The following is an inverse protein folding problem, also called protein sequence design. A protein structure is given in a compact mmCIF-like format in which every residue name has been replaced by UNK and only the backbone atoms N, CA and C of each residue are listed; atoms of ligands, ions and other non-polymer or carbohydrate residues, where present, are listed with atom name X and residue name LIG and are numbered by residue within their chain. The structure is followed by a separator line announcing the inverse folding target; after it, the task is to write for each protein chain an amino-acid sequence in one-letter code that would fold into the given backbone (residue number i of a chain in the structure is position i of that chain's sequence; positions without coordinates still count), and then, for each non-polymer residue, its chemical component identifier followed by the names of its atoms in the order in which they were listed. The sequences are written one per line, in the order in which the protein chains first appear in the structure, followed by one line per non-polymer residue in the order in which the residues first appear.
data_IF_324178971573
#
_entry.id   IF_324178971573
#
_cell.length_a   1.000
_cell.length_b   1.000
_cell.length_c   1.000
_cell.angle_alpha   90.00
_cell.angle_beta   90.00
_cell.angle_gamma   90.00
#
_symmetry.space_group_name_H-M   'P 1'
#
loop_
_entity.id
_entity.type
_entity.pdbx_description
1 polymer ?
#
# COMPACT_ATOMS: atom_id res chain seq x y z
N UNK A 1 9.00 8.78 9.43
CA UNK A 1 7.20 8.97 9.59
C UNK A 1 7.08 8.74 11.19
N UNK A 2 6.19 9.03 11.56
CA UNK A 2 5.49 8.73 12.99
C UNK A 2 4.67 7.86 13.43
N UNK A 3 4.61 7.22 11.79
CA UNK A 3 3.99 5.78 12.25
C UNK A 3 4.82 4.19 12.40
N UNK A 4 4.76 3.72 13.76
CA UNK A 4 5.53 2.29 13.54
C UNK A 4 4.71 1.60 12.35
N UNK A 5 5.34 1.30 11.17
CA UNK A 5 5.22 -0.61 10.43
C UNK A 5 6.21 -1.15 10.33
N UNK A 6 6.78 -1.22 11.32
CA UNK A 6 7.48 -2.53 11.63
C UNK A 6 6.71 -4.01 11.68
N UNK A 7 5.66 -3.81 11.84
CA UNK A 7 4.55 -5.35 11.99
C UNK A 7 3.96 -5.24 10.64
N UNK A 8 3.97 -4.23 9.97
CA UNK A 8 3.56 -3.76 8.15
C UNK A 8 4.63 -4.53 7.59
N UNK A 9 5.60 -4.26 7.80
CA UNK A 9 7.02 -4.43 7.33
C UNK A 9 7.35 -5.90 7.47
N UNK A 10 7.04 -6.76 8.79
CA UNK A 10 7.06 -7.88 9.14
C UNK A 10 6.57 -9.06 8.11
N UNK A 11 4.80 -8.63 7.77
CA UNK A 11 3.62 -9.28 7.62
C UNK A 11 4.28 -9.23 6.04
N UNK A 12 4.10 -8.22 5.40
CA UNK A 12 5.15 -8.19 3.93
C UNK A 12 6.18 -9.19 3.63
N UNK A 13 7.09 -9.20 4.29
CA UNK A 13 8.11 -10.07 4.32
C UNK A 13 7.78 -11.70 4.69
N UNK A 14 6.78 -12.05 5.28
CA UNK A 14 6.44 -12.75 5.42
C UNK A 14 5.65 -13.28 4.52
N UNK A 15 4.48 -12.61 3.71
CA UNK A 15 4.20 -12.89 2.39
C UNK A 15 4.87 -13.31 1.16
N UNK A 16 6.30 -12.73 1.39
CA UNK A 16 6.99 -12.29 0.32
C UNK A 16 7.63 -13.86 0.00
N UNK A 17 8.37 -14.40 1.56
CA UNK A 17 8.64 -15.83 1.55
C UNK A 17 7.35 -17.13 0.96
N UNK A 18 6.07 -16.65 1.54
CA UNK A 18 5.15 -17.59 1.70
C UNK A 18 5.25 -17.80 -0.47
N UNK A 19 4.82 -16.49 -0.47
CA UNK A 19 4.46 -16.51 -2.07
C UNK A 19 5.95 -17.18 -3.14
N UNK A 20 7.00 -16.89 -2.90
CA UNK A 20 8.40 -17.22 -3.25
C UNK A 20 8.62 -19.15 -3.41
N UNK A 21 7.63 -19.62 -1.68
CA UNK A 21 7.96 -20.88 -1.55
C UNK A 21 7.09 -21.71 -2.61
N UNK A 22 5.41 -20.59 -2.58
CA UNK A 22 4.25 -21.36 -3.24
C UNK A 22 4.31 -21.62 -4.82
N UNK A 23 4.92 -20.60 -5.31
CA UNK A 23 5.03 -20.36 -6.79
C UNK A 23 6.08 -20.33 -7.51
N UNK A 24 5.74 -21.28 -8.72
CA UNK A 24 7.10 -21.43 -9.66
C UNK A 24 8.28 -19.99 -10.02
N UNK A 25 9.02 -19.74 -9.94
CA UNK A 25 9.96 -18.42 -10.31
C UNK A 25 9.54 -18.11 -11.92
N UNK A 26 8.67 -18.76 -12.70
CA UNK A 26 8.22 -17.99 -13.56
C UNK A 26 7.47 -16.97 -13.23
N UNK A 27 6.44 -17.75 -12.44
CA UNK A 27 4.74 -17.10 -11.93
C UNK A 27 4.96 -16.31 -10.89
N UNK A 28 5.80 -15.95 -9.89
CA UNK A 28 6.15 -15.48 -9.12
C UNK A 28 5.74 -13.62 -9.28
N UNK A 29 7.15 -13.32 -10.04
CA UNK A 29 7.11 -11.98 -10.31
C UNK A 29 4.91 -11.27 -10.48
N UNK A 30 4.65 -11.87 -11.47
CA UNK A 30 3.73 -11.64 -11.77
C UNK A 30 2.62 -11.95 -10.50
N UNK A 31 2.52 -12.73 -10.06
CA UNK A 31 1.52 -12.97 -8.30
C UNK A 31 1.95 -11.83 -7.65
N UNK A 32 3.27 -11.64 -7.48
CA UNK A 32 4.08 -10.40 -6.07
C UNK A 32 3.16 -9.40 -6.44
N UNK A 33 2.82 -8.84 -8.13
CA UNK A 33 2.32 -7.42 -9.00
C UNK A 33 0.76 -7.58 -8.86
N UNK A 34 0.29 -8.64 -8.96
CA UNK A 34 -1.29 -8.40 -8.86
C UNK A 34 -1.45 -9.05 -7.51
N UNK A 35 -0.82 -8.84 -6.19
CA UNK A 35 -1.08 -8.72 -5.20
C UNK A 35 -1.15 -7.29 -4.69
N UNK A 36 -0.18 -6.11 -5.51
CA UNK A 36 -0.23 -4.81 -5.58
C UNK A 36 -1.26 -4.41 -5.56
N UNK A 37 -1.66 -5.14 -7.05
CA UNK A 37 -3.23 -4.06 -7.44
C UNK A 37 -4.28 -4.53 -6.58
N UNK A 38 -4.59 -5.78 -6.35
CA UNK A 38 -5.17 -6.40 -5.51
C UNK A 38 -6.00 -5.12 -4.37
N UNK A 39 -4.77 -4.80 -3.71
CA UNK A 39 -4.15 -3.90 -2.46
C UNK A 39 -5.24 -2.54 -2.97
N UNK A 40 -4.47 -2.09 -3.85
CA UNK A 40 -4.76 -0.36 -4.65
C UNK A 40 -6.02 -0.88 -4.87
N UNK A 41 -6.65 -1.02 -5.77
CA UNK A 41 -8.23 -1.58 -6.11
C UNK A 41 -8.96 -1.43 -4.89
N UNK A 42 -8.47 -2.34 -3.56
CA UNK A 42 -9.38 -2.55 -2.79
C UNK A 42 -9.38 -1.32 -1.43
N UNK A 43 -8.70 -0.17 -1.66
CA UNK A 43 -8.51 0.65 -0.88
C UNK A 43 -8.96 1.92 -1.67
N UNK A 44 -8.75 1.86 -3.17
CA UNK A 44 -9.36 2.81 -4.03
C UNK A 44 -11.24 2.63 -4.10
N UNK A 45 -11.40 1.28 -3.83
CA UNK A 45 -13.21 1.26 -3.44
C UNK A 45 -13.93 1.14 -2.32
N UNK A 46 -12.88 1.47 -1.19
CA UNK A 46 -13.37 1.32 -0.03
C UNK A 46 -13.61 2.96 0.66
N UNK A 47 -12.34 3.58 0.05
CA UNK A 47 -12.33 5.20 0.26
C UNK A 47 -13.23 5.62 0.19
N UNK A 48 -14.53 6.13 -0.51
CA UNK A 48 -15.61 6.95 -0.49
C UNK A 48 -16.34 6.28 1.15
N UNK A 49 -16.65 5.20 1.52
CA UNK A 49 -17.33 4.64 2.44
C UNK A 49 -16.78 4.48 3.37
N UNK A 50 -15.68 4.95 3.88
CA UNK A 50 -14.98 4.92 5.02
C UNK A 50 -14.49 6.63 5.38
N UNK A 51 -13.99 7.45 4.44
CA UNK A 51 -13.33 8.96 4.28
C UNK A 51 -14.07 9.80 5.79
N UNK A 52 -16.12 10.01 5.24
CA UNK A 52 -16.69 10.56 5.73
C UNK A 52 -17.32 9.73 6.57
N UNK A 53 -16.82 8.47 7.44
CA UNK A 53 -17.77 8.32 8.35
C UNK A 53 -16.92 9.11 9.95
N UNK A 54 -17.75 8.84 11.05
CA UNK A 54 -17.19 9.93 12.48
C UNK A 54 -17.07 8.56 12.87
N UNK A 55 -15.99 8.43 13.45
CA UNK A 55 -15.66 7.13 15.10
C UNK A 55 -14.68 8.00 16.44
N UNK A 56 -15.01 7.52 17.21
CA UNK A 56 -14.60 8.41 18.62
C UNK A 56 -13.34 8.55 18.92
N UNK A 57 -12.52 7.48 18.25
CA UNK A 57 -10.93 7.72 17.85
C UNK A 57 -10.13 7.18 16.36
N UNK A 58 -9.31 7.57 16.41
CA UNK A 58 -8.53 7.23 14.72
C UNK A 58 -8.53 5.53 15.22
N UNK A 59 -8.04 5.42 16.13
CA UNK A 59 -7.85 3.58 16.93
C UNK A 59 -9.01 2.79 16.34
N UNK A 60 -10.14 3.11 16.81
CA UNK A 60 -11.56 2.45 16.65
C UNK A 60 -11.92 2.81 14.93
N UNK A 61 -11.72 3.84 14.24
CA UNK A 61 -11.90 4.04 12.94
C UNK A 61 -10.85 2.83 12.30
N UNK A 62 -9.48 2.58 12.78
CA UNK A 62 -8.53 1.85 12.56
C UNK A 62 -8.65 0.54 12.29
N UNK A 63 -9.08 -0.39 12.62
CA UNK A 63 -10.05 -1.55 13.14
C UNK A 63 -11.54 -1.62 12.55
N UNK A 64 -11.93 -0.86 12.18
CA UNK A 64 -13.18 -0.23 11.52
C UNK A 64 -13.30 -0.31 9.88
N UNK A 65 -11.93 0.33 9.70
CA UNK A 65 -11.42 0.07 8.56
C UNK A 65 -10.73 -0.78 7.96
N UNK A 66 -9.96 -1.81 8.88
CA UNK A 66 -9.45 -2.85 8.22
C UNK A 66 -10.53 -4.36 8.30
N UNK A 67 -11.52 -4.30 9.07
CA UNK A 67 -12.26 -5.08 9.06
C UNK A 67 -13.29 -4.60 7.49
N UNK A 68 -13.40 -3.65 6.90
CA UNK A 68 -14.18 -2.70 5.38
C UNK A 68 -13.12 -3.06 4.48
N UNK A 69 -11.96 -2.99 4.41
CA UNK A 69 -10.81 -3.53 4.01
C UNK A 69 -10.85 -5.29 3.64
N UNK A 70 -11.43 -5.70 4.58
CA UNK A 70 -11.31 -7.35 4.13
C UNK A 70 -12.51 -7.40 3.57
N UNK A 71 -14.07 -7.08 3.91
CA UNK A 71 -15.23 -7.22 3.41
C UNK A 71 -14.88 -6.32 1.68
N UNK A 72 -14.63 -5.61 1.35
CA UNK A 72 -14.18 -5.14 -0.24
C UNK A 72 -13.87 -5.85 -0.75
N UNK A 73 -12.04 -6.61 -0.28
CA UNK A 73 -11.47 -7.31 -0.71
C UNK A 73 -12.19 -8.56 -1.47
N UNK A 74 -12.82 -9.31 -0.78
CA UNK A 74 -13.16 -10.40 -0.17
C UNK A 74 -14.09 -10.68 -1.73
N UNK A 75 -15.68 -9.95 -1.37
CA UNK A 75 -16.44 -9.86 -1.96
C UNK A 75 -16.66 -8.93 -3.15
N UNK A 76 -15.89 -7.72 -3.19
CA UNK A 76 -15.67 -7.15 -4.34
C UNK A 76 -14.50 -6.85 -4.91
N UNK A 77 -13.51 -7.49 -4.64
CA UNK A 77 -12.65 -7.18 -5.92
C UNK A 77 -12.13 -8.73 -5.98
N UNK A 78 -11.73 -9.40 -4.96
CA UNK A 78 -11.33 -11.01 -5.33
C UNK A 78 -12.09 -11.38 -6.94
N UNK A 79 -13.74 -11.48 -6.62
CA UNK A 79 -13.93 -11.60 -8.11
C UNK A 79 -14.28 -10.85 -9.49
N UNK A 80 -13.56 -9.84 -9.19
CA UNK A 80 -13.44 -8.78 -10.31
C UNK A 80 -11.55 -8.38 -10.75
N UNK A 81 -10.74 -9.27 -10.05
CA UNK A 81 -9.20 -8.43 -10.02
C UNK A 81 -8.64 -8.55 -11.09
N UNK A 82 -8.87 -10.16 -12.24
CA UNK A 82 -8.22 -10.49 -13.20
C UNK A 82 -9.00 -9.57 -14.51
N UNK A 83 -10.20 -9.49 -14.20
CA UNK A 83 -10.53 -8.71 -15.13
C UNK A 83 -10.41 -7.21 -15.16
N UNK A 84 -9.96 -6.70 -14.19
CA UNK A 84 -9.64 -5.29 -13.64
C UNK A 84 -8.21 -5.04 -14.38
N UNK A 85 -7.33 -5.98 -14.13
CA UNK A 85 -5.57 -5.90 -14.28
C UNK A 85 -5.84 -6.10 -16.00
N UNK A 86 -6.91 -7.78 -17.09
CA UNK A 86 -6.39 -7.17 -18.04
C UNK A 86 -6.64 -6.34 -18.57
N UNK A 87 -8.03 -5.82 -18.33
CA UNK A 87 -8.68 -4.23 -18.86
C UNK A 87 -7.68 -3.06 -18.74
N UNK A 88 -6.40 -3.37 -17.68
CA UNK A 88 -5.33 -2.24 -17.33
C UNK A 88 -6.31 -1.11 -16.94
N UNK A 89 -6.58 -1.31 -16.06
CA UNK A 89 -7.47 -0.06 -15.31
C UNK A 89 -6.85 0.44 -14.83
N UNK A 90 -6.46 2.02 -14.91
CA UNK A 90 -5.69 2.78 -14.01
C UNK A 90 -6.42 2.91 -12.48
N UNK A 91 -5.39 2.83 -11.32
CA UNK A 91 -5.50 2.77 -9.93
C UNK A 91 -4.69 3.80 -8.99
N UNK A 92 -5.21 4.74 -8.45
CA UNK A 92 -4.35 5.57 -7.54
C UNK A 92 -3.18 6.26 -9.14
N UNK A 93 -1.94 6.36 -8.86
CA UNK A 93 -1.23 6.55 -9.86
C UNK A 93 -0.10 5.68 -10.93
N UNK A 94 -1.04 4.62 -10.84
CA UNK A 94 -0.34 3.26 -11.61
C UNK A 94 -1.03 2.60 -12.17
N UNK A 95 -0.61 1.98 -13.38
CA UNK A 95 -1.30 0.81 -14.44
C UNK A 95 -0.78 -0.46 -14.13
N UNK A 96 -1.55 -1.69 -14.68
CA UNK A 96 -0.98 -2.91 -14.29
C UNK A 96 0.28 -2.91 -15.41
N UNK A 97 0.02 -2.50 -16.79
CA UNK A 97 0.78 -2.50 -17.66
C UNK A 97 2.29 -1.77 -17.06
N UNK A 98 2.38 -0.65 -16.40
CA UNK A 98 3.50 0.06 -16.30
C UNK A 98 4.81 -0.92 -15.35
N UNK A 99 4.25 -2.17 -15.14
CA UNK A 99 5.26 -3.39 -14.07
C UNK A 99 5.66 -4.17 -15.33
N UNK A 100 4.97 -4.52 -16.88
CA UNK A 100 5.19 -5.45 -17.70
C UNK A 100 6.72 -6.45 -17.91
N UNK A 101 7.52 -5.29 -17.82
CA UNK A 101 8.75 -5.26 -18.41
C UNK A 101 9.72 -5.78 -17.10
N UNK A 102 9.25 -5.55 -16.15
CA UNK A 102 10.06 -6.02 -14.61
C UNK A 102 9.13 -7.21 -14.68
N UNK A 103 7.89 -7.24 -14.61
CA UNK A 103 7.93 -8.86 -14.68
C UNK A 103 8.37 -10.06 -15.50
N UNK A 104 8.13 -9.29 -16.43
CA UNK A 104 9.26 -9.95 -17.69
C UNK A 104 10.51 -10.53 -17.45
N UNK A 105 11.57 -9.47 -17.09
CA UNK A 105 12.31 -9.91 -16.94
C UNK A 105 12.66 -10.56 -15.25
N UNK A 106 12.25 -10.60 -13.96
CA UNK A 106 12.21 -11.48 -13.51
C UNK A 106 11.72 -12.85 -13.39
N UNK A 107 10.42 -12.92 -14.11
CA UNK A 107 10.23 -14.31 -15.04
C UNK A 107 11.18 -14.99 -15.55
N UNK A 108 12.25 -14.02 -15.98
CA UNK A 108 13.09 -15.06 -17.04
C UNK A 108 14.49 -15.10 -15.88
N UNK A 109 14.65 -14.53 -14.54
CA UNK A 109 15.43 -15.29 -13.73
C UNK A 109 16.50 -13.85 -13.49
N UNK A 110 16.22 -12.95 -13.70
CA UNK A 110 16.68 -11.45 -13.66
C UNK A 110 16.76 -10.95 -12.25
N UNK A 111 17.94 -11.74 -11.15
CA UNK A 111 17.24 -11.30 -9.86
C UNK A 111 17.76 -9.51 -9.56
N UNK A 112 17.94 -8.56 -10.23
CA UNK A 112 18.04 -7.22 -10.00
C UNK A 112 16.38 -7.14 -10.27
N UNK A 113 15.78 -7.58 -11.32
CA UNK A 113 14.69 -7.37 -11.21
C UNK A 113 13.22 -8.36 -10.14
N UNK A 114 13.85 -9.49 -9.72
CA UNK A 114 13.27 -9.99 -8.80
C UNK A 114 13.04 -8.93 -7.69
N UNK A 115 14.53 -8.77 -6.90
CA UNK A 115 14.44 -7.55 -6.21
C UNK A 115 13.99 -6.00 -6.34
N UNK A 116 13.78 -5.94 -7.48
CA UNK A 116 13.19 -4.79 -7.77
C UNK A 116 11.41 -5.09 -7.20
N UNK A 117 11.08 -6.54 -7.95
CA UNK A 117 9.67 -6.54 -7.92
C UNK A 117 9.21 -6.42 -6.23
N UNK A 118 10.20 -7.21 -5.72
CA UNK A 118 10.12 -7.76 -4.10
C UNK A 118 10.06 -6.27 -3.51
N UNK A 119 10.63 -5.28 -3.82
CA UNK A 119 10.70 -3.95 -3.16
C UNK A 119 9.74 -3.11 -3.43
N UNK A 120 9.16 -2.92 -4.92
CA UNK A 120 7.77 -2.07 -4.95
C UNK A 120 7.05 -3.00 -4.28
N UNK A 121 6.47 -4.25 -3.76
CA UNK A 121 5.45 -4.65 -3.22
C UNK A 121 5.74 -4.69 -1.64
N UNK A 122 7.11 -4.03 -1.09
CA UNK A 122 7.16 -4.03 0.21
C UNK A 122 6.67 -2.25 0.44
N UNK A 123 7.18 -1.03 -0.70
CA UNK A 123 6.53 0.12 -0.40
C UNK A 123 5.31 0.38 -0.81
N UNK A 124 4.89 -0.48 -1.88
CA UNK A 124 3.21 -0.42 -1.58
C UNK A 124 2.54 -0.66 -0.46
N UNK A 125 3.15 -1.84 0.26
CA UNK A 125 2.51 -1.74 1.68
C UNK A 125 2.53 -0.83 2.66
N UNK A 126 3.83 -0.32 2.41
CA UNK A 126 3.88 0.87 3.65
C UNK A 126 2.75 2.01 2.94
N UNK A 127 2.63 2.41 1.70
CA UNK A 127 1.65 3.45 1.20
C UNK A 127 0.45 2.95 1.63
N UNK A 128 -0.12 1.39 1.51
CA UNK A 128 -1.05 1.16 2.17
C UNK A 128 -1.87 1.42 3.70
N UNK A 129 -0.85 0.93 4.28
CA UNK A 129 -1.05 1.03 5.70
C UNK A 129 -1.05 2.83 5.78
N UNK A 130 -0.21 3.46 5.67
CA UNK A 130 0.24 4.64 5.57
C UNK A 130 -1.22 5.35 5.34
N UNK A 131 -1.55 5.06 4.10
CA UNK A 131 -3.31 5.75 3.69
C UNK A 131 -4.60 4.88 4.39
N UNK A 132 -4.61 3.84 5.18
CA UNK A 132 -5.62 3.04 6.04
C UNK A 132 -5.56 3.67 7.50
N UNK A 133 -4.08 4.49 7.89
CA UNK A 133 -3.93 5.27 9.32
C UNK A 133 -4.33 6.58 8.95
N UNK A 134 -3.78 7.21 7.79
CA UNK A 134 -4.52 8.64 7.89
C UNK A 134 -5.94 8.38 7.33
N UNK A 135 -6.48 7.48 6.87
CA UNK A 135 -8.40 7.64 6.70
C UNK A 135 -9.01 7.41 8.04
N UNK A 136 -8.45 6.46 8.82
CA UNK A 136 -8.71 6.86 10.21
C UNK A 136 -8.54 7.76 10.89
N UNK A 137 -7.47 8.29 10.95
CA UNK A 137 -7.28 10.12 11.47
C UNK A 137 -8.48 11.24 10.87
N UNK A 138 -8.38 10.98 9.86
CA UNK A 138 -9.19 11.89 8.99
C UNK A 138 -11.04 11.58 9.65
N UNK A 139 -11.80 10.38 9.93
CA UNK A 139 -12.93 9.97 10.18
C UNK A 139 -12.99 9.55 11.52
N UNK A 140 -12.27 10.59 12.18
CA UNK A 140 -11.78 10.98 13.49
C UNK A 140 -11.97 12.06 14.10
N UNK A 141 -11.75 12.84 13.36
CA UNK A 141 -12.00 14.19 13.40
C UNK A 141 -10.95 14.93 12.80
N UNK A 142 -9.72 14.70 12.36
CA UNK A 142 -8.83 15.36 11.78
C UNK A 142 -8.87 16.12 10.44
N UNK A 143 -8.51 17.04 10.15
CA UNK A 143 -8.22 17.46 8.72
C UNK A 143 -7.39 16.75 8.05
N UNK A 144 -7.66 16.49 6.88
CA UNK A 144 -6.69 15.69 5.88
C UNK A 144 -5.02 16.34 5.87
N UNK A 145 -4.94 17.84 6.07
CA UNK A 145 -3.81 18.08 5.93
C UNK A 145 -3.17 17.76 7.66
N UNK A 146 -3.84 17.68 8.95
CA UNK A 146 -3.31 17.54 9.85
C UNK A 146 -2.95 16.42 10.20
N UNK A 147 -3.55 15.54 9.35
CA UNK A 147 -3.34 14.12 9.53
C UNK A 147 -1.76 13.81 8.86
N UNK A 148 -1.78 14.18 7.91
CA UNK A 148 -0.52 14.32 6.93
C UNK A 148 0.59 14.50 8.04
N UNK A 149 0.66 15.95 8.61
CA UNK A 149 1.27 16.54 9.59
C UNK A 149 1.59 15.49 10.79
N UNK A 150 0.83 15.11 11.22
CA UNK A 150 0.94 13.93 12.41
C UNK A 150 1.87 12.99 11.83
N UNK A 151 1.42 12.28 10.83
CA UNK A 151 1.96 10.84 10.65
C UNK A 151 3.73 11.36 10.31
N UNK A 152 4.10 12.49 9.47
CA UNK A 152 5.27 12.80 8.53
C UNK A 152 5.94 13.66 9.51
N UNK A 153 5.56 14.55 10.33
CA UNK A 153 5.87 15.80 10.76
C UNK A 153 6.06 16.88 9.56
N UNK A 154 5.97 16.89 8.58
CA UNK A 154 5.70 18.00 7.27
C UNK A 154 4.40 18.99 7.42
N UNK A 155 5.43 20.13 7.17
CA UNK A 155 3.89 21.30 7.16
C UNK A 155 3.43 21.08 5.56
N UNK A 156 2.43 20.83 5.17
CA UNK A 156 1.97 21.21 4.63
C UNK A 156 1.36 22.46 3.64
N UNK A 157 0.89 23.02 2.50
CA UNK A 157 0.35 24.12 2.27
C UNK A 157 -1.33 23.69 3.25
N UNK A 158 -2.61 24.73 3.81
CA UNK A 158 -3.38 24.49 3.92
C UNK A 158 -4.57 23.71 2.89
N UNK A 159 -4.41 24.71 1.34
CA UNK A 159 -4.54 24.54 0.18
C UNK A 159 -4.35 23.34 -0.50
N UNK A 160 -3.44 22.16 -0.23
CA UNK A 160 -3.11 21.25 -0.62
C UNK A 160 -4.61 20.21 -0.82
N UNK A 161 -4.81 20.17 -2.12
CA UNK A 161 -5.74 19.38 -2.76
C UNK A 161 -5.72 17.84 -2.58
N UNK A 162 -6.64 17.27 -1.28
CA UNK A 162 -6.54 16.00 -1.30
C UNK A 162 -8.16 15.23 -1.83
N UNK A 163 -8.00 15.17 -2.91
CA UNK A 163 -9.49 14.40 -3.68
C UNK A 163 -9.61 13.06 -3.55
N UNK A 164 -8.11 12.17 -3.50
CA UNK A 164 -8.56 10.71 -3.56
C UNK A 164 -7.33 10.04 -3.65
N UNK A 165 -7.29 8.66 -3.58
CA UNK A 165 -5.93 8.02 -3.03
C UNK A 165 -5.07 8.24 -3.96
N UNK A 166 -5.12 8.34 -4.89
CA UNK A 166 -4.01 8.70 -5.72
C UNK A 166 -3.49 9.86 -5.72
N UNK A 167 -3.88 11.08 -4.85
CA UNK A 167 -3.25 12.12 -4.46
C UNK A 167 -2.11 12.19 -3.04
N UNK A 168 -2.69 11.16 -2.42
CA UNK A 168 -2.71 10.43 -0.89
C UNK A 168 -1.00 9.85 -1.25
N UNK A 169 -1.16 8.77 -2.26
CA UNK A 169 -0.24 8.06 -2.59
C UNK A 169 1.53 8.99 -2.96
N UNK A 170 0.97 9.56 -4.05
CA UNK A 170 2.03 10.60 -4.57
C UNK A 170 2.56 11.71 -3.10
N UNK A 171 1.53 11.92 -2.42
CA UNK A 171 2.21 12.68 -0.99
C UNK A 171 2.96 11.70 -0.21
N UNK A 172 2.80 10.50 -0.29
CA UNK A 172 3.72 9.67 0.90
C UNK A 172 4.74 9.32 0.71
N UNK A 173 5.00 9.28 -0.88
CA UNK A 173 6.01 9.39 -2.00
C UNK A 173 6.87 10.24 -2.00
N UNK A 174 6.37 11.61 -1.71
CA UNK A 174 7.14 12.58 -1.52
C UNK A 174 7.71 13.43 -0.48
N UNK A 175 6.54 12.53 0.76
CA UNK A 175 7.21 12.61 2.02
C UNK A 175 8.64 11.74 2.47
N UNK A 176 8.77 10.66 1.75
CA UNK A 176 9.70 9.90 2.53
C UNK A 176 9.59 8.62 2.70
N UNK A 177 8.39 7.92 2.02
CA UNK A 177 8.00 6.65 2.56
C UNK A 177 9.19 5.56 2.19
N UNK A 178 9.98 5.49 1.00
CA UNK A 178 10.99 5.10 0.22
C UNK A 178 11.94 5.66 1.43
N UNK A 179 12.62 6.44 1.92
CA UNK A 179 13.37 6.54 2.81
C UNK A 179 12.94 5.57 4.01
N UNK A 180 11.69 6.06 4.54
CA UNK A 180 11.46 4.87 5.94
C UNK A 180 11.51 3.82 5.60
N UNK A 181 10.82 3.07 4.73
CA UNK A 181 11.08 1.71 4.13
C UNK A 181 12.67 0.84 4.51
N UNK A 182 13.56 1.90 3.78
CA UNK A 182 14.85 1.95 3.81
C UNK A 182 15.45 1.80 5.19
N UNK A 183 14.74 2.13 6.19
CA UNK A 183 15.01 2.71 7.82
C UNK A 183 14.91 1.47 8.45
N UNK A 184 13.31 0.21 7.57
CA UNK A 184 13.07 -0.99 8.09
C UNK A 184 14.00 -1.69 8.05
N UNK A 185 14.47 -2.18 6.59
CA UNK A 185 15.30 -2.70 5.79
C UNK A 185 17.21 -2.82 7.17
N UNK A 186 17.16 -1.66 7.24
CA UNK A 186 18.52 -1.42 8.11
C UNK A 186 18.31 -1.69 9.67
N UNK A 187 17.11 -1.59 9.90
CA UNK A 187 16.90 -2.03 11.41
C UNK A 187 16.68 -3.52 11.78
N UNK A 188 16.35 -3.79 10.59
CA UNK A 188 16.24 -5.71 10.10
C UNK A 188 17.45 -6.20 10.33
N UNK A 189 18.40 -5.33 9.27
CA UNK A 189 20.01 -6.20 8.89
C UNK A 189 20.56 -5.95 10.78
N UNK A 190 20.67 -4.89 11.23
CA UNK A 190 21.05 -4.69 12.95
C UNK A 190 19.90 -5.93 13.83
N UNK A 191 19.17 -6.51 13.34
CA UNK A 191 18.09 -7.45 14.68
C UNK A 191 17.19 -6.62 15.13
N UNK A 192 16.98 -5.40 15.02
CA UNK A 192 16.01 -4.72 15.67
C UNK A 192 14.90 -4.73 15.78
N UNK A 193 14.16 -5.14 14.64
CA UNK A 193 12.83 -5.81 13.74
C UNK A 193 12.67 -7.58 14.44
#
# INVERSE_FOLDING_TARGET
MNVDLTNTFKDARQHLTMWKARYSPAEYPQKVVMNIFYRKYTIDKMWSRVINQTHPTWQIAYQNNKLKYAEVAQHEIVPVLEALIKSDKKVSTSRYSDFAQYVKSASQGDENAIKAVEFTYFLHRIFDELTTVWISMVSSGDTKINAIAKMTGAILAPETPITGYADIESIFDQLGAEKYLYSLFMKEMNNQI
#
